data_IF_098667580595
#
_entry.id   IF_098667580595
#
_cell.length_a   1.000
_cell.length_b   1.000
_cell.length_c   1.000
_cell.angle_alpha   90.00
_cell.angle_beta   90.00
_cell.angle_gamma   90.00
#
_symmetry.space_group_name_H-M   'P 1'
#
loop_
_entity.id
_entity.type
_entity.pdbx_description
1 polymer ?
#
# COMPACT_ATOMS: atom_id res chain seq x y z
N UNK A 1 2.98 13.60 -3.42
CA UNK A 1 3.58 12.63 -4.20
C UNK A 1 5.04 12.55 -2.96
N UNK A 2 5.27 11.58 -2.09
CA UNK A 2 6.39 10.95 -1.87
C UNK A 2 7.53 11.19 -2.79
N UNK A 3 8.47 12.42 -2.80
CA UNK A 3 9.17 12.20 -4.00
C UNK A 3 10.77 11.49 -3.12
N UNK A 4 10.85 9.78 -3.41
CA UNK A 4 11.85 8.82 -2.46
C UNK A 4 12.73 8.53 -3.76
N UNK A 5 13.74 9.39 -3.75
CA UNK A 5 15.18 8.87 -4.83
C UNK A 5 15.37 7.75 -5.29
N UNK A 6 15.07 7.61 -6.48
CA UNK A 6 15.21 6.30 -7.34
C UNK A 6 17.20 5.52 -6.62
N UNK A 7 16.92 4.73 -6.11
CA UNK A 7 18.26 3.72 -5.22
C UNK A 7 19.01 3.20 -6.83
N UNK A 8 18.77 3.63 -7.73
CA UNK A 8 19.15 2.37 -8.85
C UNK A 8 19.16 0.86 -9.03
N UNK A 9 18.64 0.35 -8.26
CA UNK A 9 17.17 -1.00 -8.16
C UNK A 9 16.06 -1.14 -7.49
N UNK A 10 15.11 -2.09 -8.48
CA UNK A 10 13.79 -2.19 -7.87
C UNK A 10 14.04 -2.44 -6.34
N UNK A 11 14.83 -3.64 -5.79
CA UNK A 11 15.21 -3.82 -4.63
C UNK A 11 15.01 -3.11 -3.25
N UNK A 12 15.77 -2.19 -3.77
CA UNK A 12 16.53 -0.82 -3.00
C UNK A 12 15.55 -0.05 -2.73
N UNK A 13 14.40 0.74 -3.80
CA UNK A 13 13.58 1.03 -4.23
C UNK A 13 11.81 0.63 -2.91
N UNK A 14 12.02 -1.00 -3.18
CA UNK A 14 11.21 -1.64 -2.70
C UNK A 14 11.37 -1.66 -0.66
N UNK A 15 12.58 -1.55 -0.71
CA UNK A 15 12.79 -1.49 1.32
C UNK A 15 12.77 -0.01 1.41
N UNK A 16 12.87 0.75 0.66
CA UNK A 16 12.53 2.30 0.83
C UNK A 16 10.84 2.17 1.40
N UNK A 17 10.51 2.41 0.16
CA UNK A 17 8.98 2.30 0.42
C UNK A 17 8.36 1.42 1.60
N UNK A 18 8.33 -0.16 1.17
CA UNK A 18 7.90 -0.72 2.62
C UNK A 18 8.45 -0.27 3.94
N UNK A 19 9.28 0.59 4.29
CA UNK A 19 9.78 1.18 4.74
C UNK A 19 9.19 2.29 5.83
N UNK A 20 8.65 3.01 4.53
CA UNK A 20 7.38 4.57 4.80
C UNK A 20 6.30 3.68 5.12
N UNK A 21 5.77 2.62 4.64
CA UNK A 21 4.58 1.89 4.22
C UNK A 21 4.56 1.18 6.02
N UNK A 22 5.49 0.47 6.39
CA UNK A 22 5.53 -0.02 7.77
C UNK A 22 5.27 1.03 9.08
N UNK A 23 6.00 2.48 8.76
CA UNK A 23 5.96 3.52 9.55
C UNK A 23 4.16 4.11 9.60
N UNK A 24 3.48 4.22 8.65
CA UNK A 24 2.55 4.62 8.33
C UNK A 24 1.38 3.94 8.94
N UNK A 25 1.53 2.23 8.33
CA UNK A 25 0.69 1.41 9.71
C UNK A 25 1.53 1.52 10.90
N UNK A 26 2.19 1.76 11.61
CA UNK A 26 2.84 1.80 12.88
C UNK A 26 1.52 3.35 13.56
N UNK A 27 1.33 4.21 12.49
CA UNK A 27 0.51 5.23 12.85
C UNK A 27 -0.76 4.68 13.35
N UNK A 28 -1.49 3.99 13.09
CA UNK A 28 -2.87 3.00 12.79
C UNK A 28 -3.78 3.78 11.83
N UNK A 29 -3.48 4.76 10.87
CA UNK A 29 -4.13 5.41 10.08
C UNK A 29 -4.63 4.95 8.76
N UNK A 30 -5.94 4.99 8.09
CA UNK A 30 -6.00 4.66 7.18
C UNK A 30 -5.34 4.85 5.88
N UNK A 31 -5.01 3.74 5.26
CA UNK A 31 -3.56 3.91 4.09
C UNK A 31 -4.59 3.58 2.59
N UNK A 32 -4.44 4.82 1.81
CA UNK A 32 -5.74 4.80 0.86
C UNK A 32 -4.88 4.59 -0.29
N UNK A 33 -5.88 3.36 -0.57
CA UNK A 33 -4.78 2.64 -2.20
C UNK A 33 -5.22 3.49 -3.50
N UNK A 34 -4.13 4.09 -4.41
CA UNK A 34 -4.68 5.33 -5.50
C UNK A 34 -4.81 4.25 -6.74
N UNK A 35 -4.51 3.36 -6.76
CA UNK A 35 -5.23 2.61 -7.98
C UNK A 35 -6.34 1.28 -7.91
N UNK A 36 -7.44 2.13 -7.93
CA UNK A 36 -8.85 1.50 -7.60
C UNK A 36 -9.57 1.70 -8.99
N UNK A 37 -10.64 0.75 -9.54
CA UNK A 37 -11.70 0.74 -10.89
C UNK A 37 -12.51 2.03 -10.41
N UNK A 38 -12.39 3.25 -11.21
CA UNK A 38 -13.37 4.18 -10.76
C UNK A 38 -14.86 3.75 -10.80
N UNK A 39 -14.90 2.72 -10.97
CA UNK A 39 -16.46 2.32 -11.25
C UNK A 39 -17.31 1.68 -10.38
N UNK A 40 -16.09 0.48 -9.67
CA UNK A 40 -16.73 -0.39 -8.73
C UNK A 40 -15.40 -0.07 -7.81
N UNK A 41 -15.03 0.78 -7.03
CA UNK A 41 -14.41 0.95 -6.02
C UNK A 41 -13.09 0.00 -5.50
N UNK A 42 -13.23 -0.92 -6.54
CA UNK A 42 -12.18 -2.21 -6.05
C UNK A 42 -10.81 -2.02 -6.74
N UNK A 43 -9.72 -2.88 -6.17
CA UNK A 43 -8.67 -2.81 -6.50
C UNK A 43 -7.99 -3.09 -7.62
N UNK A 44 -7.69 -2.50 -8.34
CA UNK A 44 -7.09 -3.07 -10.10
C UNK A 44 -6.39 -4.15 -9.67
N UNK A 45 -6.05 -4.90 -10.38
CA UNK A 45 -4.85 -6.15 -10.22
C UNK A 45 -4.06 -5.50 -10.61
N UNK A 46 -3.03 -5.53 -10.16
CA UNK A 46 -1.21 -4.71 -10.39
C UNK A 46 -0.45 -5.81 -10.02
N UNK A 47 0.86 -5.75 -10.49
CA UNK A 47 2.01 -6.59 -10.53
C UNK A 47 3.53 -5.43 -9.65
N UNK A 48 4.38 -6.13 -9.16
CA UNK A 48 5.32 -5.35 -9.05
C UNK A 48 5.00 -4.38 -7.44
N UNK A 49 5.58 -3.27 -7.20
CA UNK A 49 5.57 -2.53 -6.18
C UNK A 49 4.38 -2.55 -5.23
N UNK A 50 3.37 -2.22 -6.38
CA UNK A 50 1.80 -1.83 -5.68
C UNK A 50 1.61 -3.61 -5.18
N UNK A 51 1.76 -3.96 -5.96
CA UNK A 51 1.32 -5.98 -5.53
C UNK A 51 2.05 -6.24 -4.31
N UNK A 52 3.23 -5.52 -4.24
CA UNK A 52 4.06 -5.97 -2.60
C UNK A 52 3.78 -5.15 -2.05
N UNK A 53 3.24 -3.79 -1.59
CA UNK A 53 2.38 -3.12 -1.06
C UNK A 53 1.18 -3.90 0.07
N UNK A 54 0.57 -3.78 -1.00
CA UNK A 54 -1.06 -5.34 -0.44
C UNK A 54 -0.73 -6.43 -0.01
N UNK A 55 0.05 -6.79 -0.04
CA UNK A 55 0.58 -8.16 0.22
C UNK A 55 1.10 -7.72 1.53
N UNK A 56 1.89 -6.79 1.91
CA UNK A 56 2.12 -6.40 3.51
C UNK A 56 1.47 -6.15 4.11
N UNK A 57 0.44 -5.31 3.53
CA UNK A 57 -0.52 -5.01 4.47
C UNK A 57 -1.45 -6.10 4.84
N UNK A 58 -1.68 -7.24 3.97
CA UNK A 58 -2.47 -8.01 4.18
C UNK A 58 -1.93 -9.01 4.63
N UNK A 59 -0.72 -9.47 4.79
CA UNK A 59 0.13 -10.12 5.53
C UNK A 59 0.26 -9.60 7.24
N UNK A 60 -0.03 -8.44 7.64
CA UNK A 60 -0.57 -8.11 8.64
C UNK A 60 -1.47 -7.60 9.29
N UNK A 61 -2.82 -8.20 8.92
CA UNK A 61 -3.97 -8.25 9.17
C UNK A 61 -4.51 -7.33 8.72
N UNK A 62 -4.50 -6.24 7.61
CA UNK A 62 -4.93 -5.10 7.26
C UNK A 62 -5.88 -5.61 6.29
N UNK A 63 -7.21 -4.91 6.63
CA UNK A 63 -7.80 -5.27 5.44
C UNK A 63 -8.43 -3.88 4.40
N UNK A 64 -8.75 -3.95 3.44
CA UNK A 64 -8.96 -3.34 2.40
C UNK A 64 -10.26 -3.12 2.81
N UNK A 65 -11.21 -1.97 2.80
CA UNK A 65 -12.30 -1.55 2.34
C UNK A 65 -12.85 -0.41 1.28
N UNK A 66 -13.52 -1.25 0.62
CA UNK A 66 -14.39 -0.96 -0.52
C UNK A 66 -14.91 0.64 -0.48
N UNK A 67 -15.42 0.46 0.46
CA UNK A 67 -16.15 2.00 1.06
C UNK A 67 -16.26 3.07 1.22
N UNK A 68 -14.10 2.84 1.64
CA UNK A 68 -13.57 3.82 1.87
C UNK A 68 -12.48 3.89 1.06
N UNK A 69 -11.87 2.80 -0.12
CA UNK A 69 -11.09 2.94 -1.14
C UNK A 69 -9.26 2.67 0.25
N UNK A 70 -9.66 2.30 0.88
CA UNK A 70 -8.11 2.36 1.80
C UNK A 70 -8.42 0.95 2.90
N UNK A 71 -7.09 0.91 3.05
CA UNK A 71 -6.60 -0.40 3.94
C UNK A 71 -6.86 0.11 5.68
N UNK A 72 -7.67 -0.77 6.29
CA UNK A 72 -7.71 -0.10 7.81
C UNK A 72 -6.74 -1.10 8.70
N UNK A 73 -5.84 -0.86 9.77
CA UNK A 73 -5.27 -1.42 10.54
C UNK A 73 -6.52 -2.34 11.22
N UNK A 74 -5.62 -3.42 11.68
CA UNK A 74 -6.65 -4.76 12.21
C UNK A 74 -6.71 -3.91 13.80
N UNK A 75 -8.19 -4.52 14.95
CA UNK A 75 -8.40 -3.78 15.37
C UNK A 75 -7.63 -5.04 16.61
#
# INVERSE_FOLDING_TARGET
MLNLSNMGSPKANWKQNSGYLREQMNKGDPIFDSYLDPKTGKQISTDGFLNAERQLLESRDWKFDLSSGAYHPPN
#
